data_IF_405054865247
#
_entry.id   IF_405054865247
#
_cell.length_a   1.000
_cell.length_b   1.000
_cell.length_c   1.000
_cell.angle_alpha   90.00
_cell.angle_beta   90.00
_cell.angle_gamma   90.00
#
_symmetry.space_group_name_H-M   'P 1'
#
loop_
_entity.id
_entity.type
_entity.pdbx_description
1 polymer ?
#
# COMPACT_ATOMS: atom_id res chain seq x y z
N UNK A 1 -10.80 -1.42 6.45
CA UNK A 1 -9.91 -1.83 5.57
C UNK A 1 -8.45 -1.23 6.47
N UNK A 2 -7.98 -0.15 6.48
CA UNK A 2 -7.03 0.45 8.02
C UNK A 2 -6.89 -0.46 8.90
N UNK A 3 -7.67 -1.02 9.90
CA UNK A 3 -7.61 -1.80 10.88
C UNK A 3 -7.37 -3.45 10.52
N UNK A 4 -7.61 -3.59 9.53
CA UNK A 4 -7.25 -4.89 8.90
C UNK A 4 -5.58 -5.19 8.46
N UNK A 5 -5.52 -3.87 7.44
CA UNK A 5 -4.29 -3.83 7.33
C UNK A 5 -3.21 -3.76 8.22
N UNK A 6 -3.95 -3.18 9.34
CA UNK A 6 -2.75 -3.29 10.38
C UNK A 6 -3.02 -4.88 11.37
N UNK A 7 -4.04 -5.45 11.51
CA UNK A 7 -3.81 -6.52 11.96
C UNK A 7 -3.11 -7.70 11.49
N UNK A 8 -2.81 -7.36 9.71
CA UNK A 8 -2.35 -8.51 9.31
C UNK A 8 -0.82 -8.03 9.05
N UNK A 9 -0.39 -6.65 8.85
CA UNK A 9 0.89 -6.32 9.38
C UNK A 9 1.55 -7.07 10.62
N UNK A 10 0.79 -6.66 11.85
CA UNK A 10 0.60 -6.89 13.41
C UNK A 10 1.21 -9.11 13.90
N UNK A 11 0.14 -9.13 13.16
CA UNK A 11 0.55 -10.80 12.77
C UNK A 11 1.84 -11.42 11.70
N UNK A 12 2.25 -10.66 11.02
CA UNK A 12 3.43 -10.91 10.08
C UNK A 12 2.92 -11.38 8.79
N UNK A 13 1.55 -11.24 8.65
CA UNK A 13 1.33 -12.02 7.49
C UNK A 13 1.77 -11.33 5.76
N UNK A 14 2.30 -11.83 5.00
CA UNK A 14 2.89 -11.33 3.81
C UNK A 14 2.31 -11.44 2.32
N UNK A 15 2.37 -11.49 1.59
CA UNK A 15 1.88 -11.80 0.09
C UNK A 15 3.22 -12.61 -0.83
N UNK A 16 2.61 -13.75 -1.22
CA UNK A 16 4.07 -14.33 -2.16
C UNK A 16 5.43 -13.53 -2.34
N UNK A 17 4.72 -12.51 -2.25
CA UNK A 17 6.47 -11.40 -2.65
C UNK A 17 7.34 -11.17 -1.55
N UNK A 18 6.79 -11.32 -0.73
CA UNK A 18 7.25 -10.98 0.64
C UNK A 18 7.11 -9.55 1.38
N UNK A 19 6.03 -9.08 0.81
CA UNK A 19 5.34 -7.85 0.96
C UNK A 19 4.60 -7.69 1.68
N UNK A 20 3.85 -7.03 2.47
CA UNK A 20 3.24 -6.23 3.42
C UNK A 20 1.62 -5.95 2.89
N UNK A 21 0.62 -6.57 3.04
CA UNK A 21 -0.66 -6.50 2.42
C UNK A 21 -0.97 -4.60 2.37
N UNK A 22 -1.50 -4.45 1.88
CA UNK A 22 -1.98 -2.80 1.29
C UNK A 22 -3.52 -3.37 1.46
N UNK A 23 -4.02 -1.71 1.67
CA UNK A 23 -5.59 -1.69 1.86
C UNK A 23 -5.90 -1.95 0.82
N UNK A 24 -5.55 -1.26 -0.58
CA UNK A 24 -5.70 -1.93 -1.52
C UNK A 24 -5.73 -3.60 -2.08
N UNK A 25 -4.77 -3.97 -1.75
CA UNK A 25 -4.91 -5.88 -1.92
C UNK A 25 -5.79 -6.19 -0.81
N UNK A 26 -6.14 -5.94 0.16
CA UNK A 26 -7.33 -6.23 1.20
C UNK A 26 -8.78 -6.14 -0.12
N UNK A 27 -8.56 -4.55 -0.11
CA UNK A 27 -10.35 -4.49 -0.96
C UNK A 27 -10.42 -5.53 -2.00
N UNK A 28 -9.20 -5.36 -2.85
CA UNK A 28 -9.44 -6.38 -3.86
C UNK A 28 -9.40 -8.32 -3.45
N UNK A 29 -8.96 -8.54 -2.38
CA UNK A 29 -9.78 -9.92 -2.22
C UNK A 29 -10.46 -9.90 -1.49
N UNK A 30 -11.37 -8.79 -0.78
CA UNK A 30 -12.58 -8.91 0.10
C UNK A 30 -13.83 -8.81 -0.96
N UNK A 31 -13.29 -8.38 -2.60
CA UNK A 31 -14.26 -8.00 -3.27
C UNK A 31 -14.23 -8.89 -4.96
N UNK A 32 -13.45 -10.35 -4.47
CA UNK A 32 -13.16 -11.15 -5.19
C UNK A 32 -14.33 -12.46 -4.87
N UNK A 33 -14.75 -13.10 -5.68
CA UNK A 33 -16.34 -13.50 -5.77
C UNK A 33 -15.74 -15.35 -5.77
N UNK A 34 -14.41 -15.13 -6.13
CA UNK A 34 -13.26 -16.41 -6.51
C UNK A 34 -13.94 -17.03 -4.90
N UNK A 35 -13.44 -16.77 -4.12
CA UNK A 35 -13.76 -16.97 -2.48
C UNK A 35 -15.13 -17.35 -2.22
N UNK A 36 -15.90 -16.84 -2.71
CA UNK A 36 -17.51 -17.03 -2.40
C UNK A 36 -17.97 -18.14 -2.92
N UNK A 37 -18.72 -19.03 -1.29
CA UNK A 37 -19.78 -20.08 -1.59
C UNK A 37 -20.76 -19.73 -2.64
N UNK A 38 -21.07 -20.70 -3.90
CA UNK A 38 -22.28 -21.18 -5.18
C UNK A 38 -23.62 -21.11 -3.99
N UNK A 39 -23.54 -20.38 -3.14
CA UNK A 39 -24.93 -20.64 -2.18
C UNK A 39 -25.82 -19.66 -2.95
N UNK A 40 -27.60 -19.58 -2.40
CA UNK A 40 -28.61 -19.39 -2.51
C UNK A 40 -28.52 -17.65 -2.87
N UNK A 41 -27.67 -17.38 -1.66
CA UNK A 41 -27.25 -15.79 -1.44
C UNK A 41 -26.60 -15.07 -2.16
N UNK A 42 -25.58 -16.37 -2.55
CA UNK A 42 -24.91 -15.73 -4.42
C UNK A 42 -25.46 -15.59 -5.11
N UNK A 43 -26.82 -16.49 -5.79
CA UNK A 43 -27.64 -16.36 -7.06
C UNK A 43 -28.25 -15.44 -6.77
N UNK A 44 -28.84 -14.83 -5.54
CA UNK A 44 -30.43 -13.31 -5.32
C UNK A 44 -28.77 -11.98 -5.40
N UNK A 45 -27.75 -12.33 -5.18
CA UNK A 45 -26.79 -11.23 -5.55
C UNK A 45 -27.11 -10.63 -6.68
N UNK A 46 -26.06 -11.72 -7.67
CA UNK A 46 -25.37 -11.58 -8.99
C UNK A 46 -27.45 -11.05 -9.88
N UNK A 47 -28.44 -12.07 -9.77
CA UNK A 47 -29.42 -11.42 -9.86
C UNK A 47 -30.16 -10.10 -10.03
N UNK A 48 -29.75 -9.44 -8.87
CA UNK A 48 -30.45 -8.19 -8.36
C UNK A 48 -29.57 -6.84 -8.89
N UNK A 49 -27.78 -7.55 -9.04
CA UNK A 49 -27.25 -6.92 -9.79
C UNK A 49 -27.19 -7.01 -11.82
N UNK A 50 -27.90 -7.64 -11.80
CA UNK A 50 -28.08 -7.82 -13.35
C UNK A 50 -26.86 -8.05 -14.09
N UNK A 51 -26.12 -9.11 -13.30
CA UNK A 51 -24.96 -9.75 -13.96
C UNK A 51 -24.99 -10.74 -14.36
N UNK A 52 -24.21 -10.86 -16.02
CA UNK A 52 -24.62 -12.44 -16.82
C UNK A 52 -24.43 -13.61 -16.24
N UNK A 53 -25.29 -14.16 -15.79
CA UNK A 53 -24.85 -15.29 -15.19
C UNK A 53 -25.15 -16.64 -16.40
N UNK A 54 -23.93 -16.99 -16.55
CA UNK A 54 -23.51 -18.48 -17.10
C UNK A 54 -24.12 -19.57 -16.57
N UNK A 55 -23.89 -19.77 -15.23
CA UNK A 55 -24.61 -21.12 -15.05
C UNK A 55 -25.91 -21.22 -14.38
N UNK A 56 -26.64 -22.38 -14.42
CA UNK A 56 -28.18 -22.24 -14.24
C UNK A 56 -28.02 -22.66 -13.05
N UNK A 57 -29.19 -21.96 -12.14
CA UNK A 57 -29.79 -21.63 -10.75
C UNK A 57 -29.16 -23.10 -9.84
N UNK A 58 -29.36 -24.53 -10.70
CA UNK A 58 -29.36 -25.36 -9.41
C UNK A 58 -27.82 -26.15 -9.86
N UNK A 59 -26.49 -25.32 -10.43
CA UNK A 59 -25.07 -25.18 -10.01
C UNK A 59 -24.59 -24.35 -9.11
N UNK A 60 -26.12 -24.11 -8.48
CA UNK A 60 -25.45 -22.94 -6.72
C UNK A 60 -25.74 -24.27 -5.75
N UNK A 61 -25.07 -25.24 -6.11
CA UNK A 61 -24.78 -26.32 -4.93
C UNK A 61 -24.53 -25.92 -3.15
N UNK A 62 -23.80 -24.38 -3.12
CA UNK A 62 -23.52 -24.68 -1.53
C UNK A 62 -22.08 -25.08 -1.19
N UNK A 63 -21.34 -25.70 -2.36
CA UNK A 63 -20.09 -26.22 -2.18
C UNK A 63 -19.33 -25.79 -2.88
N UNK A 64 -19.45 -25.45 -4.62
CA UNK A 64 -18.52 -24.99 -5.21
C UNK A 64 -18.29 -23.10 -5.01
N UNK A 65 -17.57 -22.52 -5.72
CA UNK A 65 -16.63 -21.05 -5.01
C UNK A 65 -17.38 -20.90 -6.75
N UNK A 66 -17.06 -19.44 -6.59
CA UNK A 66 -17.48 -18.87 -7.94
C UNK A 66 -16.31 -17.89 -8.91
N UNK A 67 -16.88 -18.53 -10.03
CA UNK A 67 -15.78 -17.43 -10.39
C UNK A 67 -16.42 -16.03 -11.80
N UNK A 68 -15.86 -15.41 -11.93
CA UNK A 68 -16.13 -14.07 -12.22
C UNK A 68 -14.64 -13.81 -13.73
N UNK A 69 -15.44 -13.27 -14.81
CA UNK A 69 -15.00 -12.63 -15.77
C UNK A 69 -15.07 -10.74 -15.54
N UNK A 70 -14.58 -10.55 -16.87
CA UNK A 70 -14.97 -9.04 -17.28
C UNK A 70 -14.75 -8.07 -16.27
N UNK A 71 -14.23 -8.07 -15.09
CA UNK A 71 -13.95 -7.29 -13.64
C UNK A 71 -13.39 -6.02 -13.60
N UNK A 72 -12.55 -6.17 -14.85
CA UNK A 72 -12.18 -5.08 -15.01
C UNK A 72 -11.32 -4.62 -16.26
N UNK A 73 -11.89 -2.92 -16.70
CA UNK A 73 -10.70 -2.71 -18.17
C UNK A 73 -9.35 -2.37 -17.75
N UNK A 74 -8.90 -3.05 -18.90
CA UNK A 74 -7.35 -3.02 -18.84
C UNK A 74 -6.72 -1.94 -20.33
N UNK A 75 -7.34 -0.68 -20.74
CA UNK A 75 -6.84 -0.45 -21.41
C UNK A 75 -5.06 -0.20 -21.61
N UNK A 76 -4.90 -0.21 -22.90
CA UNK A 76 -2.96 -0.42 -22.86
C UNK A 76 -2.61 1.26 -22.47
N UNK A 77 -1.56 2.24 -21.62
CA UNK A 77 -1.19 2.95 -20.99
C UNK A 77 -2.32 3.62 -19.79
N UNK A 78 -3.23 3.25 -19.14
CA UNK A 78 -4.35 3.51 -18.03
C UNK A 78 -4.06 2.56 -17.00
N UNK A 79 -4.48 3.48 -16.13
CA UNK A 79 -4.99 2.26 -14.85
C UNK A 79 -6.24 1.29 -14.76
N UNK A 80 -5.83 0.26 -14.61
CA UNK A 80 -7.08 -0.95 -14.61
C UNK A 80 -8.08 -0.48 -13.75
N UNK A 81 -9.24 -0.06 -14.30
CA UNK A 81 -10.76 0.51 -13.70
C UNK A 81 -11.80 -1.13 -13.45
N UNK A 82 -11.98 -1.01 -12.18
CA UNK A 82 -12.63 -2.14 -11.62
C UNK A 82 -13.99 -1.66 -12.27
N UNK A 83 -14.82 -2.56 -12.76
CA UNK A 83 -16.33 -2.60 -13.02
C UNK A 83 -17.19 -3.13 -12.22
N UNK A 84 -18.62 -2.39 -12.58
CA UNK A 84 -19.54 -3.06 -11.29
C UNK A 84 -19.74 -4.44 -12.27
N UNK A 85 -20.87 -5.38 -10.94
CA UNK A 85 -21.03 -6.40 -10.56
C UNK A 85 -21.63 -6.73 -12.11
N UNK A 86 -22.63 -5.55 -12.80
CA UNK A 86 -23.41 -5.21 -13.87
C UNK A 86 -22.74 -5.51 -14.91
N UNK A 87 -21.68 -5.74 -15.00
CA UNK A 87 -20.74 -5.96 -16.49
C UNK A 87 -20.08 -7.62 -16.17
N UNK A 88 -20.11 -8.29 -15.00
CA UNK A 88 -19.30 -9.38 -15.11
C UNK A 88 -19.72 -10.53 -15.25
N UNK A 89 -19.16 -11.20 -16.24
CA UNK A 89 -19.68 -12.53 -16.18
C UNK A 89 -19.61 -13.92 -15.37
N UNK A 90 -20.27 -14.17 -14.69
CA UNK A 90 -20.44 -15.44 -13.41
C UNK A 90 -20.91 -16.29 -13.62
N UNK A 91 -19.65 -17.64 -13.93
CA UNK A 91 -20.37 -18.94 -13.38
C UNK A 91 -19.79 -19.61 -12.36
N UNK A 92 -20.11 -20.90 -11.71
CA UNK A 92 -19.67 -21.77 -10.92
C UNK A 92 -18.81 -22.22 -10.88
N UNK A 93 -17.55 -22.54 -9.92
CA UNK A 93 -16.51 -23.29 -10.26
C UNK A 93 -16.52 -24.29 -10.24
N UNK A 94 -15.33 -25.25 -10.25
CA UNK A 94 -15.13 -26.41 -9.57
C UNK A 94 -13.93 -26.56 -8.45
N UNK A 95 -13.55 -25.28 -8.16
CA UNK A 95 -13.52 -24.95 -6.46
C UNK A 95 -14.03 -25.20 -5.76
N UNK A 96 -13.44 -25.66 -4.70
CA UNK A 96 -14.79 -25.15 -3.02
C UNK A 96 -14.70 -23.70 -2.97
N UNK A 97 -15.90 -23.22 -2.53
CA UNK A 97 -15.86 -22.04 -1.91
C UNK A 97 -15.69 -22.13 -0.27
N UNK A 98 -15.37 -20.47 -0.11
CA UNK A 98 -14.61 -20.57 1.38
C UNK A 98 -15.48 -19.68 2.47
N UNK A 99 -16.12 -18.71 1.40
CA UNK A 99 -16.49 -17.68 2.83
C UNK A 99 -18.20 -17.89 2.00
N UNK A 100 -19.15 -18.21 2.86
CA UNK A 100 -20.28 -18.12 2.97
C UNK A 100 -21.22 -16.68 1.98
N UNK A 101 -22.27 -17.11 0.88
CA UNK A 101 -22.58 -15.86 -0.08
C UNK A 101 -23.01 -14.93 1.12
N UNK A 102 -23.90 -15.04 2.20
CA UNK A 102 -24.43 -13.74 2.96
C UNK A 102 -23.13 -13.00 3.32
N UNK A 103 -22.05 -13.44 3.97
CA UNK A 103 -21.02 -13.18 4.60
C UNK A 103 -20.66 -11.72 3.79
N UNK A 104 -20.06 -12.92 2.13
CA UNK A 104 -20.09 -11.81 1.12
C UNK A 104 -20.16 -11.01 0.71
N UNK A 105 -21.73 -10.88 0.58
CA UNK A 105 -23.03 -9.99 0.03
C UNK A 105 -22.61 -9.06 1.49
N UNK A 106 -22.71 -9.51 2.34
CA UNK A 106 -22.25 -8.36 3.65
C UNK A 106 -21.15 -6.88 3.86
N UNK A 107 -20.24 -7.70 3.15
CA UNK A 107 -18.70 -6.95 3.31
C UNK A 107 -18.86 -6.43 2.10
N UNK A 108 -19.59 -6.69 0.67
CA UNK A 108 -20.20 -5.87 -0.87
C UNK A 108 -20.37 -4.42 0.04
N UNK A 109 -21.73 -4.48 0.84
CA UNK A 109 -22.67 -3.70 0.55
C UNK A 109 -21.97 -2.67 2.02
N UNK A 110 -20.89 -3.33 2.66
CA UNK A 110 -20.28 -2.49 3.74
C UNK A 110 -19.14 -1.29 3.22
N UNK A 111 -18.47 -2.13 1.91
CA UNK A 111 -17.82 -1.89 1.21
C UNK A 111 -18.30 -0.61 0.71
N UNK A 112 -19.89 -0.43 -0.29
CA UNK A 112 -20.37 0.87 -0.83
C UNK A 112 -21.06 1.72 -0.06
N UNK A 113 -21.13 1.24 1.12
CA UNK A 113 -22.17 2.55 2.21
C UNK A 113 -20.38 3.00 2.31
N UNK A 114 -19.20 2.75 2.75
CA UNK A 114 -18.01 3.59 2.97
C UNK A 114 -17.60 4.05 1.84
N UNK A 115 -17.52 3.78 0.28
CA UNK A 115 -17.77 4.36 -1.08
C UNK A 115 -17.83 5.91 -0.37
N UNK A 116 -19.52 6.02 -0.36
CA UNK A 116 -19.89 7.53 -0.04
C UNK A 116 -19.13 8.38 1.09
N UNK A 117 -18.71 7.43 1.69
CA UNK A 117 -17.91 8.72 3.32
C UNK A 117 -16.95 9.19 2.06
N UNK A 118 -17.10 10.81 2.41
CA UNK A 118 -16.55 12.11 1.85
C UNK A 118 -15.18 12.24 0.85
N UNK A 119 -14.55 11.81 0.37
CA UNK A 119 -13.10 11.95 -0.19
C UNK A 119 -12.28 12.65 0.47
N UNK A 120 -10.84 12.84 1.01
CA UNK A 120 -10.51 14.00 1.22
C UNK A 120 -9.49 14.60 0.16
N UNK A 121 -10.04 15.67 0.12
CA UNK A 121 -9.63 16.38 -0.98
C UNK A 121 -7.90 16.46 -0.80
N UNK A 122 -7.26 16.45 -1.77
CA UNK A 122 -5.59 16.44 -1.56
C UNK A 122 -5.63 17.92 -0.85
N UNK A 123 -5.28 18.41 -0.13
CA UNK A 123 -4.90 20.35 0.81
C UNK A 123 -3.08 19.67 -0.13
N UNK A 124 -3.06 21.31 -0.48
CA UNK A 124 -2.02 21.89 -1.06
C UNK A 124 -1.00 21.80 0.31
N UNK A 125 0.27 21.15 -0.27
CA UNK A 125 1.40 20.76 0.91
C UNK A 125 2.54 21.66 0.59
N UNK A 126 2.40 22.50 1.52
CA UNK A 126 3.53 23.19 2.31
C UNK A 126 4.71 22.88 2.88
N UNK A 127 4.71 21.32 2.92
CA UNK A 127 5.82 20.82 3.02
C UNK A 127 7.05 20.65 2.46
N UNK A 128 8.24 21.23 2.21
CA UNK A 128 9.39 20.92 1.44
C UNK A 128 9.55 19.99 1.03
N UNK A 129 9.93 18.86 2.45
CA UNK A 129 10.39 17.83 2.09
C UNK A 129 9.90 16.56 1.80
N UNK A 130 8.26 16.50 0.70
CA UNK A 130 8.02 15.87 0.82
C UNK A 130 7.90 14.99 -0.51
N UNK A 131 7.49 13.73 -0.22
CA UNK A 131 8.77 12.52 -1.03
C UNK A 131 10.10 12.70 -0.72
N UNK A 132 10.56 13.22 -0.13
CA UNK A 132 12.43 13.49 -0.07
C UNK A 132 12.79 12.10 1.59
N UNK A 133 11.96 12.50 2.15
CA UNK A 133 11.99 12.06 3.91
C UNK A 133 11.81 10.15 3.78
N UNK A 134 12.66 9.90 4.47
CA UNK A 134 12.99 8.23 4.85
C UNK A 134 12.75 7.99 6.12
N UNK A 135 12.49 7.12 7.05
CA UNK A 135 12.63 6.52 8.17
C UNK A 135 13.46 5.85 8.46
N UNK A 136 14.35 5.71 9.34
CA UNK A 136 15.42 4.65 9.72
C UNK A 136 14.98 2.86 9.34
N UNK A 137 13.58 2.90 9.13
CA UNK A 137 13.14 1.86 8.96
C UNK A 137 12.69 1.10 7.41
N UNK A 138 13.57 2.43 6.79
CA UNK A 138 13.79 2.42 5.02
C UNK A 138 11.95 2.45 4.51
N UNK A 139 11.53 3.10 4.96
CA UNK A 139 9.80 3.77 4.65
C UNK A 139 9.85 4.74 4.54
N UNK A 140 8.85 5.26 3.32
CA UNK A 140 8.93 6.94 3.17
C UNK A 140 8.09 7.59 4.13
N UNK A 141 8.77 8.80 4.67
CA UNK A 141 7.69 9.90 5.73
C UNK A 141 6.54 10.70 4.74
N UNK A 142 5.69 11.09 5.13
CA UNK A 142 4.66 12.08 4.98
C UNK A 142 4.54 13.05 5.44
N UNK A 143 3.95 14.12 5.54
CA UNK A 143 3.62 15.69 6.35
C UNK A 143 1.96 14.91 6.60
N UNK A 144 1.95 15.42 7.76
CA UNK A 144 0.66 15.05 8.60
C UNK A 144 0.52 16.57 8.67
N UNK A 145 -0.47 16.80 8.40
CA UNK A 145 -1.02 18.65 8.84
C UNK A 145 -1.49 18.87 10.22
N UNK A 146 -1.57 19.69 10.54
CA UNK A 146 -2.08 19.77 12.32
C UNK A 146 -3.14 21.10 11.76
N UNK A 147 -4.73 20.61 12.51
CA UNK A 147 -5.40 21.78 12.77
C UNK A 147 -4.93 23.09 13.38
N UNK A 148 -4.06 23.63 14.18
CA UNK A 148 -3.29 24.41 14.29
C UNK A 148 -2.37 25.27 14.05
N UNK A 149 -2.19 26.38 13.65
CA UNK A 149 -1.26 27.47 13.05
C UNK A 149 -0.14 28.19 14.48
N UNK A 150 0.66 28.39 13.30
CA UNK A 150 1.78 29.41 14.12
C UNK A 150 0.76 30.63 14.44
N UNK A 151 1.14 31.74 15.53
CA UNK A 151 1.26 32.83 15.43
C UNK A 151 1.28 33.83 14.12
N UNK A 152 2.05 33.27 13.22
CA UNK A 152 1.96 33.42 11.91
C UNK A 152 1.14 33.44 10.82
N UNK A 153 0.16 32.40 11.50
CA UNK A 153 -0.53 31.83 10.77
C UNK A 153 -0.29 30.72 10.10
N UNK A 154 0.75 30.27 9.90
CA UNK A 154 1.45 29.17 9.41
C UNK A 154 0.87 27.71 9.28
N UNK A 155 0.26 26.68 8.69
CA UNK A 155 0.37 25.55 9.06
C UNK A 155 1.38 24.48 9.52
N UNK A 156 0.97 24.50 11.02
CA UNK A 156 1.79 23.35 11.72
C UNK A 156 1.80 21.90 11.25
N UNK A 157 2.84 21.22 10.87
CA UNK A 157 2.94 19.42 10.55
C UNK A 157 4.10 18.86 10.94
N UNK A 158 3.68 17.82 11.32
CA UNK A 158 5.13 16.57 11.45
C UNK A 158 4.99 15.71 10.42
N UNK A 159 6.13 15.35 9.96
CA UNK A 159 6.66 14.33 9.06
C UNK A 159 6.50 12.81 9.93
N UNK A 160 5.91 11.94 9.22
CA UNK A 160 5.40 10.55 9.76
C UNK A 160 5.71 9.89 9.12
N UNK A 161 6.15 8.71 9.74
CA UNK A 161 6.35 7.46 8.68
C UNK A 161 5.40 6.82 8.19
N UNK A 162 5.45 6.47 7.21
CA UNK A 162 4.57 5.53 6.61
C UNK A 162 4.09 4.07 7.66
N UNK A 163 5.22 3.23 7.52
CA UNK A 163 4.72 2.28 8.25
C UNK A 163 4.46 2.30 9.41
N UNK A 164 4.82 3.43 10.48
CA UNK A 164 4.39 3.36 11.65
C UNK A 164 2.98 3.88 11.81
N UNK A 165 2.06 4.43 10.36
CA UNK A 165 0.91 4.86 10.91
C UNK A 165 -0.04 3.25 10.27
N UNK A 166 0.76 2.79 9.16
CA UNK A 166 0.20 1.38 8.78
C UNK A 166 -0.06 0.52 9.83
N UNK A 167 1.36 0.44 10.45
CA UNK A 167 1.02 -0.71 11.79
C UNK A 167 0.70 -0.72 12.67
N UNK A 168 0.36 0.59 13.09
CA UNK A 168 -0.24 1.33 14.19
C UNK A 168 0.78 0.90 15.73
N UNK A 169 2.22 1.64 14.96
CA UNK A 169 3.45 0.90 15.75
C UNK A 169 3.90 0.15 16.31
N UNK A 170 3.49 -1.16 15.80
CA UNK A 170 3.67 -2.41 15.90
C UNK A 170 5.26 -2.70 15.29
N UNK A 171 5.51 -1.97 14.12
CA UNK A 171 6.15 -2.27 13.21
C UNK A 171 7.63 -1.38 13.31
N UNK A 172 7.23 0.25 13.51
CA UNK A 172 8.08 1.32 13.66
C UNK A 172 7.79 2.18 14.61
N UNK A 173 8.57 2.25 15.23
CA UNK A 173 8.19 3.25 17.01
C UNK A 173 8.83 4.23 16.66
N UNK A 174 9.32 4.70 15.64
CA UNK A 174 10.46 5.91 15.33
C UNK A 174 9.29 7.73 15.75
N UNK A 175 10.15 8.54 16.35
CA UNK A 175 9.64 9.68 16.53
C UNK A 175 9.03 10.25 15.34
N UNK A 176 8.55 11.38 15.31
CA UNK A 176 7.70 12.16 14.55
C UNK A 176 8.69 13.61 14.23
N UNK A 177 9.20 13.85 13.14
CA UNK A 177 9.92 15.06 12.89
C UNK A 177 8.93 16.14 12.30
N UNK A 178 9.73 17.19 13.34
CA UNK A 178 8.47 18.56 13.15
C UNK A 178 8.56 19.04 12.19
N UNK A 179 7.99 19.04 11.12
CA UNK A 179 8.11 19.68 9.64
C UNK A 179 8.36 21.11 9.75
N UNK A 180 7.77 22.50 10.08
CA UNK A 180 8.26 23.71 10.68
C UNK A 180 9.64 23.80 10.79
N UNK A 181 10.05 22.74 11.63
CA UNK A 181 11.24 23.31 12.38
C UNK A 181 13.19 22.53 11.04
N UNK A 182 11.87 21.71 10.38
CA UNK A 182 13.35 20.88 9.66
C UNK A 182 13.18 21.44 8.48
N UNK A 183 11.93 21.62 8.00
CA UNK A 183 12.02 22.25 6.39
C UNK A 183 12.74 23.91 6.57
N UNK A 184 12.71 24.42 8.21
CA UNK A 184 13.54 25.84 8.10
C UNK A 184 14.75 25.72 7.86
N UNK A 185 15.86 24.33 8.69
CA UNK A 185 16.93 24.13 8.75
C UNK A 185 17.67 23.65 7.60
N UNK A 186 16.56 23.17 6.97
CA UNK A 186 17.19 22.82 5.09
C UNK A 186 17.26 23.88 4.26
N UNK A 187 16.90 24.36 4.42
CA UNK A 187 16.33 26.05 3.78
C UNK A 187 17.95 26.91 4.36
N UNK A 188 17.56 26.84 5.76
CA UNK A 188 18.96 27.81 6.10
C UNK A 188 20.34 27.05 5.35
N UNK A 189 20.27 25.42 5.39
CA UNK A 189 21.74 25.00 4.76
C UNK A 189 21.95 25.58 3.40
N UNK A 190 20.64 24.95 2.34
CA UNK A 190 20.66 25.64 1.46
C UNK A 190 21.16 26.89 1.03
N UNK A 191 20.69 27.81 1.75
CA UNK A 191 21.01 29.50 1.57
C UNK A 191 22.33 29.22 2.09
N UNK A 192 23.01 28.56 2.92
CA UNK A 192 24.47 29.18 3.16
C UNK A 192 25.34 27.99 2.48
N UNK A 193 24.93 26.75 1.67
CA UNK A 193 25.56 26.25 0.17
C UNK A 193 25.45 26.90 -0.22
N UNK A 194 24.97 27.89 -0.93
CA UNK A 194 24.77 29.19 -2.07
C UNK A 194 25.58 30.17 -1.90
N UNK A 195 26.13 30.42 -0.92
CA UNK A 195 26.81 31.68 -0.31
C UNK A 195 28.42 31.21 -0.63
N UNK A 196 28.78 29.38 -0.31
CA UNK A 196 30.01 29.22 -0.59
C UNK A 196 30.10 28.05 -1.35
N UNK A 197 29.75 28.40 -2.46
CA UNK A 197 29.55 26.88 -4.04
C UNK A 197 31.21 25.87 -3.28
N UNK A 198 32.24 27.02 -3.49
CA UNK A 198 33.37 25.63 -3.41
C UNK A 198 33.59 24.89 -2.36
N UNK A 199 33.23 25.34 -1.05
CA UNK A 199 33.15 24.39 0.06
C UNK A 199 32.50 23.33 -0.28
N UNK A 200 31.20 23.62 -0.90
CA UNK A 200 29.86 22.84 -1.10
C UNK A 200 30.34 21.46 -2.17
N UNK A 201 30.92 22.08 -3.18
CA UNK A 201 31.31 20.71 -4.13
C UNK A 201 32.46 20.12 -3.55
N UNK A 202 33.27 20.71 -2.49
CA UNK A 202 34.45 20.14 -1.99
C UNK A 202 33.51 18.90 -1.49
N UNK A 203 32.30 19.40 -0.61
CA UNK A 203 32.24 18.19 0.31
C UNK A 203 31.53 17.45 -0.27
N UNK A 204 30.55 17.93 -1.41
CA UNK A 204 29.92 16.62 -2.04
C UNK A 204 30.51 15.26 -2.87
N UNK A 205 32.12 16.04 -3.06
CA UNK A 205 33.08 15.16 -3.91
C UNK A 205 33.70 14.24 -3.07
N UNK A 206 33.94 14.49 -1.57
CA UNK A 206 34.01 13.53 -0.52
C UNK A 206 33.13 12.73 -0.18
N UNK A 207 31.61 13.31 -0.12
CA UNK A 207 30.88 12.57 0.77
C UNK A 207 30.42 11.36 -0.63
N UNK A 208 30.61 11.71 -1.90
CA UNK A 208 30.60 11.22 -3.32
C UNK A 208 31.50 9.96 -3.10
N UNK A 209 33.02 10.09 -2.68
CA UNK A 209 34.04 9.34 -2.47
C UNK A 209 34.02 8.09 -1.26
N UNK A 210 33.00 8.59 -0.42
CA UNK A 210 32.79 7.74 0.80
C UNK A 210 31.99 6.99 0.66
N UNK A 211 30.67 7.31 -0.02
CA UNK A 211 29.64 6.66 -0.86
C UNK A 211 30.11 5.60 -1.67
N UNK A 212 30.49 5.87 -2.08
CA UNK A 212 31.41 4.87 -3.23
C UNK A 212 32.37 3.65 -3.17
N UNK A 213 33.34 4.54 -1.94
CA UNK A 213 34.29 3.18 -1.00
C UNK A 213 33.10 1.99 -0.45
N UNK A 214 32.36 2.52 0.17
CA UNK A 214 31.62 1.87 1.04
C UNK A 214 31.12 0.77 0.28
N UNK A 215 29.97 1.34 -0.94
CA UNK A 215 29.45 0.53 -1.58
C UNK A 215 30.05 -0.93 -2.45
N UNK A 216 31.53 -0.34 -2.61
CA UNK A 216 32.21 -1.31 -3.31
C UNK A 216 32.74 -2.69 -2.49
N UNK A 217 33.07 -2.36 -0.85
CA UNK A 217 32.91 -3.27 0.17
C UNK A 217 31.90 -3.92 0.61
N UNK A 218 30.91 -3.82 0.47
CA UNK A 218 29.11 -3.73 0.58
C UNK A 218 29.42 -5.12 -0.61
N UNK A 219 29.71 -4.55 -2.00
CA UNK A 219 29.13 -5.51 -2.91
C UNK A 219 30.11 -6.42 -3.41
N UNK A 220 31.76 -6.18 -2.83
CA UNK A 220 32.50 -7.54 -2.36
C UNK A 220 32.00 -8.61 -1.36
N UNK A 221 31.44 -7.70 0.01
CA UNK A 221 31.21 -8.83 1.10
C UNK A 221 29.82 -10.00 0.90
N UNK A 222 28.90 -8.96 -0.15
CA UNK A 222 27.94 -9.39 -0.88
C UNK A 222 28.40 -11.07 -1.60
N UNK A 223 29.36 -10.53 -2.55
CA UNK A 223 29.81 -11.56 -3.47
C UNK A 223 30.51 -12.55 -2.46
N UNK A 224 31.37 -12.45 -1.60
CA UNK A 224 32.18 -13.25 -0.86
C UNK A 224 31.26 -14.54 -0.23
N UNK A 225 29.87 -13.52 0.41
CA UNK A 225 28.97 -14.71 0.99
C UNK A 225 28.05 -14.79 0.25
N UNK A 226 28.28 -14.77 -0.97
CA UNK A 226 27.34 -15.70 -1.99
C UNK A 226 28.05 -17.07 -1.88
N UNK A 227 29.69 -16.73 -2.34
CA UNK A 227 30.63 -18.23 -2.76
C UNK A 227 30.35 -19.10 -1.32
N UNK A 228 30.42 -18.24 -0.63
CA UNK A 228 30.69 -19.42 0.66
C UNK A 228 29.50 -19.70 0.96
N UNK A 229 28.14 -19.30 0.77
CA UNK A 229 26.53 -20.18 1.15
C UNK A 229 27.01 -21.30 -0.62
N UNK A 230 27.32 -21.09 -1.65
CA UNK A 230 27.11 -22.04 -2.49
C UNK A 230 28.23 -23.06 -2.59
N UNK A 231 29.41 -23.22 -1.62
CA UNK A 231 30.32 -23.98 -1.67
C UNK A 231 29.45 -24.79 0.07
N UNK A 232 28.71 -24.30 0.83
CA UNK A 232 28.62 -24.69 2.04
C UNK A 232 27.13 -25.77 1.53
N UNK A 233 25.74 -25.83 0.48
CA UNK A 233 25.22 -26.23 -0.36
C UNK A 233 26.03 -27.65 -1.21
N UNK A 234 27.00 -27.72 -1.60
CA UNK A 234 27.35 -28.28 -2.07
C UNK A 234 27.97 -29.37 -1.07
N UNK A 235 27.78 -29.43 0.03
CA UNK A 235 28.15 -30.59 0.87
C UNK A 235 26.99 -30.90 1.71
#
# INVERSE_FOLDING_TARGET
>A
MTLTEAALIKQGFKTKNGKYFTRFSVKAILQNPVYMVADQEAYDFFIKNDTDLFSEHDAFDGVHGMMAYNRTDQEKGRASISLPPSEWIVSVGKHPGLIPGKVWVQVQESLERNKSKSFRKPRSNEALLTGLLFCSCGERMYPKMSKRKTADGKVIYTYVCKMKERSQRTVCNSKNANGNTLDMAIIEQVKMLADDKETFVSQLEQSRKFYTGNRMDYEQRISDMRKEKAETEKK
#
